data_IF_316322394723
#
_entry.id   IF_316322394723
#
_cell.length_a   1.000
_cell.length_b   1.000
_cell.length_c   1.000
_cell.angle_alpha   90.00
_cell.angle_beta   90.00
_cell.angle_gamma   90.00
#
_symmetry.space_group_name_H-M   'P 1'
#
loop_
_entity.id
_entity.type
_entity.pdbx_description
1 polymer ?
#
# COMPACT_ATOMS: atom_id res chain seq x y z
N UNK A 1 48.48 5.48 2.90
CA UNK A 1 47.73 6.76 2.45
C UNK A 1 48.31 6.32 0.90
N UNK A 2 47.48 6.52 0.24
CA UNK A 2 45.89 6.30 0.07
C UNK A 2 44.92 5.54 -1.04
N UNK A 3 44.09 4.55 -0.85
CA UNK A 3 43.77 4.26 -1.41
C UNK A 3 41.99 3.05 -0.87
N UNK A 4 41.75 4.01 -0.44
CA UNK A 4 40.35 3.37 0.44
C UNK A 4 38.99 4.45 1.15
N UNK A 5 39.46 5.79 0.31
CA UNK A 5 38.69 6.45 0.95
C UNK A 5 37.78 7.45 0.04
N UNK A 6 37.89 7.05 -1.13
CA UNK A 6 36.97 7.20 -2.40
C UNK A 6 35.66 6.34 -2.68
N UNK A 7 35.50 5.06 -2.37
CA UNK A 7 34.67 3.89 -2.33
C UNK A 7 32.97 4.25 -1.60
N UNK A 8 33.52 4.97 -0.28
CA UNK A 8 32.69 5.36 0.58
C UNK A 8 31.45 6.58 0.16
N UNK A 9 31.91 7.33 -0.69
CA UNK A 9 31.14 9.12 -1.21
C UNK A 9 30.36 8.75 -3.07
N UNK A 10 29.95 7.56 -2.72
CA UNK A 10 29.67 7.18 -4.12
C UNK A 10 28.34 6.03 -4.46
N UNK A 11 27.59 6.24 -3.50
CA UNK A 11 26.53 5.56 -3.44
C UNK A 11 25.56 6.37 -1.94
N UNK A 12 25.53 7.56 -2.08
CA UNK A 12 24.59 8.50 -1.78
C UNK A 12 23.84 9.62 -2.14
N UNK A 13 24.05 9.41 -3.50
CA UNK A 13 22.82 10.24 -4.62
C UNK A 13 21.83 9.15 -4.61
N UNK A 14 21.16 8.68 -3.58
CA UNK A 14 19.65 8.48 -2.93
C UNK A 14 18.87 10.31 -3.25
N UNK A 15 17.78 10.16 -4.55
CA UNK A 15 17.02 11.44 -4.73
C UNK A 15 17.04 12.29 -3.40
N UNK A 16 17.25 13.50 -3.32
CA UNK A 16 16.91 13.85 -2.03
C UNK A 16 15.35 14.34 -2.74
N UNK A 17 14.19 13.68 -1.72
CA UNK A 17 12.74 13.22 -2.09
C UNK A 17 12.84 14.62 -1.52
N UNK A 18 11.83 15.44 -2.14
CA UNK A 18 12.14 16.46 -1.85
C UNK A 18 10.83 16.85 -0.63
N UNK A 19 11.12 16.96 0.58
CA UNK A 19 10.46 17.41 1.81
C UNK A 19 9.94 18.74 1.13
N UNK A 20 8.55 18.36 0.53
CA UNK A 20 7.64 19.48 0.37
C UNK A 20 7.25 19.91 1.80
N UNK A 21 8.42 20.43 3.09
CA UNK A 21 7.74 21.56 3.80
C UNK A 21 6.82 22.44 3.35
N UNK A 22 5.39 21.94 3.96
CA UNK A 22 4.10 22.77 3.31
C UNK A 22 4.42 24.63 3.48
N UNK A 23 4.71 24.80 2.60
CA UNK A 23 4.88 26.60 2.52
C UNK A 23 2.98 26.97 3.34
N UNK A 24 2.99 27.37 4.32
CA UNK A 24 1.65 27.76 4.89
C UNK A 24 0.92 27.38 4.27
N UNK A 25 0.01 26.71 4.55
CA UNK A 25 -1.40 26.47 4.29
C UNK A 25 -2.07 26.43 6.01
N UNK A 26 -2.21 27.40 6.71
CA UNK A 26 -2.60 27.38 8.17
C UNK A 26 -3.92 27.68 7.68
N UNK A 27 -4.79 27.66 6.40
CA UNK A 27 -6.51 27.52 6.42
C UNK A 27 -6.22 27.07 4.73
N UNK A 28 -6.03 25.56 4.59
CA UNK A 28 -6.28 24.82 3.24
C UNK A 28 -7.63 24.73 3.31
N UNK A 29 -8.19 25.48 2.40
CA UNK A 29 -10.11 24.81 2.30
C UNK A 29 -10.54 23.27 1.90
N UNK A 30 -9.18 22.73 1.31
CA UNK A 30 -9.34 21.32 0.43
C UNK A 30 -8.45 20.46 1.73
N UNK A 31 -8.80 20.08 2.89
CA UNK A 31 -8.00 18.86 3.62
C UNK A 31 -7.89 17.73 2.87
N UNK A 32 -8.25 17.68 1.32
CA UNK A 32 -8.16 16.14 0.83
C UNK A 32 -6.80 16.11 0.75
N UNK A 33 -6.08 15.07 0.58
CA UNK A 33 -5.05 14.38 0.10
C UNK A 33 -5.27 13.29 -0.95
N UNK A 34 -4.42 13.02 -1.95
CA UNK A 34 -4.31 11.67 -2.72
C UNK A 34 -3.11 10.96 -2.50
N UNK A 35 -2.38 10.16 -2.19
CA UNK A 35 -1.12 9.24 -2.14
C UNK A 35 -1.16 8.84 -3.12
N UNK A 36 -0.25 9.46 -3.90
CA UNK A 36 -0.07 8.77 -5.53
C UNK A 36 1.31 7.84 -5.84
N UNK A 37 2.00 8.32 -4.90
CA UNK A 37 3.79 7.83 -4.47
C UNK A 37 3.81 6.50 -3.99
N UNK A 38 4.53 5.77 -4.21
CA UNK A 38 4.65 4.37 -3.05
C UNK A 38 5.66 5.52 -2.04
N UNK A 39 5.13 4.79 -0.24
CA UNK A 39 5.75 5.48 1.39
C UNK A 39 4.67 7.02 1.18
N UNK A 40 3.65 7.37 0.28
CA UNK A 40 3.55 8.81 0.93
C UNK A 40 2.74 8.98 1.99
N UNK A 41 2.90 9.66 2.88
CA UNK A 41 2.91 10.53 4.15
C UNK A 41 2.38 11.80 4.01
N UNK A 42 1.02 11.81 5.45
CA UNK A 42 1.02 12.66 5.23
C UNK A 42 0.84 12.77 7.15
N UNK A 43 1.63 14.12 7.98
CA UNK A 43 2.01 14.39 9.38
C UNK A 43 0.96 15.70 9.67
N UNK A 44 0.26 15.57 10.56
CA UNK A 44 -0.97 16.51 11.29
C UNK A 44 -0.53 17.13 12.60
N UNK A 45 -0.73 18.32 13.29
CA UNK A 45 -0.16 18.63 14.86
C UNK A 45 -1.70 19.40 15.13
N UNK A 46 -2.25 19.66 16.37
CA UNK A 46 -1.60 18.43 17.48
C UNK A 46 -2.20 17.73 17.21
N UNK A 47 -1.73 16.33 17.44
CA UNK A 47 -2.25 14.86 17.74
C UNK A 47 -3.44 15.04 18.57
N UNK A 48 -4.37 13.69 18.33
CA UNK A 48 -6.04 14.28 19.20
C UNK A 48 -5.72 13.36 20.57
N UNK A 49 -6.20 14.14 21.75
CA UNK A 49 -6.21 13.51 22.93
C UNK A 49 -7.47 12.62 23.11
N UNK A 50 -6.43 11.34 23.60
CA UNK A 50 -7.50 10.41 24.55
C UNK A 50 -7.63 10.49 25.97
N UNK A 51 -8.15 11.90 26.22
CA UNK A 51 -8.25 12.24 27.97
C UNK A 51 -9.50 12.30 27.44
N UNK A 52 -10.33 13.48 27.28
CA UNK A 52 -11.40 13.59 27.15
C UNK A 52 -12.65 13.29 25.87
N UNK A 53 -13.73 13.29 26.32
CA UNK A 53 -14.64 12.81 25.44
C UNK A 53 -14.71 13.38 23.97
N UNK A 54 -14.54 12.55 23.20
CA UNK A 54 -14.57 13.05 21.80
C UNK A 54 -14.47 12.30 20.52
N UNK A 55 -14.15 12.44 19.62
CA UNK A 55 -14.35 11.78 18.65
C UNK A 55 -13.28 11.77 17.30
N UNK A 56 -12.19 11.05 16.77
CA UNK A 56 -11.10 10.97 15.50
C UNK A 56 -12.30 10.95 14.49
N UNK A 57 -12.46 11.74 13.75
CA UNK A 57 -12.98 11.57 12.05
C UNK A 57 -12.26 11.65 11.06
N UNK A 58 -12.13 10.58 10.35
CA UNK A 58 -11.02 10.60 8.88
C UNK A 58 -12.12 10.27 7.52
N UNK A 59 -11.88 10.80 6.72
CA UNK A 59 -12.65 9.97 5.81
C UNK A 59 -11.28 9.21 4.80
N UNK A 60 -11.60 7.92 4.20
CA UNK A 60 -10.75 7.69 3.54
C UNK A 60 -11.56 6.67 1.97
N UNK A 61 -10.82 6.93 1.20
CA UNK A 61 -11.43 6.27 -0.34
C UNK A 61 -10.01 5.22 -0.82
N UNK A 62 -9.88 4.28 -1.06
CA UNK A 62 -9.37 3.16 -1.49
C UNK A 62 -8.98 1.84 -1.95
N UNK A 63 -8.71 1.31 -3.04
CA UNK A 63 -8.78 -0.05 -3.66
C UNK A 63 -7.66 -0.89 -2.97
N UNK A 64 -7.01 -0.46 -2.00
CA UNK A 64 -6.00 -1.58 -1.38
C UNK A 64 -6.34 -2.39 -0.37
N UNK A 65 -6.13 -3.48 -0.44
CA UNK A 65 -6.32 -4.62 0.53
C UNK A 65 -5.67 -4.45 1.78
N UNK A 66 -4.47 -4.16 1.65
CA UNK A 66 -3.70 -3.83 2.96
C UNK A 66 -3.56 -2.57 3.07
N UNK A 67 -3.08 -1.53 3.70
CA UNK A 67 -2.52 -0.74 4.48
C UNK A 67 -2.86 0.36 5.22
N UNK A 68 -1.81 1.23 6.01
CA UNK A 68 -2.04 1.81 6.74
C UNK A 68 -3.13 3.01 6.59
N UNK A 69 -3.89 3.48 7.68
CA UNK A 69 -4.42 4.27 6.90
C UNK A 69 -4.59 5.37 8.49
N UNK A 70 -4.61 4.93 9.62
CA UNK A 70 -4.28 6.37 10.85
C UNK A 70 -3.26 5.70 11.74
N UNK A 71 -1.84 6.20 12.09
CA UNK A 71 -1.12 5.89 13.06
C UNK A 71 -1.22 7.11 14.06
N UNK A 72 -1.06 7.11 15.63
CA UNK A 72 -0.81 8.05 16.34
C UNK A 72 0.25 7.37 17.71
N UNK A 73 1.08 7.97 18.18
CA UNK A 73 1.32 7.32 19.48
C UNK A 73 2.07 9.20 20.05
N UNK A 74 2.52 8.09 21.50
CA UNK A 74 3.06 9.31 22.36
C UNK A 74 4.27 9.74 22.30
N UNK A 75 5.36 9.64 21.10
CA UNK A 75 6.64 9.37 20.98
C UNK A 75 7.67 9.11 21.46
N UNK A 76 6.76 7.28 21.47
CA UNK A 76 7.82 6.10 21.89
C UNK A 76 7.80 5.92 23.83
N UNK A 77 6.77 6.46 24.46
CA UNK A 77 6.86 6.53 25.94
C UNK A 77 5.91 5.59 25.91
N UNK A 78 4.68 4.77 25.37
CA UNK A 78 4.26 3.58 25.74
C UNK A 78 2.47 3.59 25.19
N UNK A 79 1.90 4.14 24.91
CA UNK A 79 0.58 4.91 23.94
C UNK A 79 0.89 4.80 22.70
N UNK A 80 -0.01 4.08 22.22
CA UNK A 80 -0.39 4.34 20.81
C UNK A 80 -1.47 3.69 20.22
N UNK A 81 -2.43 4.29 18.96
CA UNK A 81 -2.94 3.33 17.86
C UNK A 81 -2.53 3.32 16.46
N UNK A 82 -2.94 2.37 16.20
CA UNK A 82 -2.92 2.18 14.33
C UNK A 82 -4.46 1.81 14.04
N UNK A 83 -4.93 2.31 12.77
CA UNK A 83 -5.95 1.87 12.04
C UNK A 83 -5.47 1.37 10.42
N UNK A 84 -5.67 -0.35 10.35
CA UNK A 84 -5.09 -0.69 9.35
C UNK A 84 -6.17 -1.38 8.60
N UNK A 85 -5.59 -1.04 7.15
CA UNK A 85 -7.08 -2.36 5.97
C UNK A 85 -6.41 -3.30 6.44
N UNK A 86 -6.77 -4.54 6.68
CA UNK A 86 -6.35 -6.00 6.48
C UNK A 86 -6.97 -6.79 5.83
N UNK A 87 -6.81 -7.04 4.32
CA UNK A 87 -7.85 -7.91 3.71
C UNK A 87 -9.39 -7.72 3.38
N UNK A 88 -9.22 -5.98 3.07
CA UNK A 88 -10.36 -5.04 2.56
C UNK A 88 -10.96 -5.02 3.99
N UNK A 89 -11.00 -5.33 5.06
CA UNK A 89 -11.37 -5.43 6.93
C UNK A 89 -10.44 -3.96 7.49
N UNK A 90 -11.29 -3.35 8.20
CA UNK A 90 -10.49 -2.31 9.15
C UNK A 90 -10.26 -2.97 10.54
N UNK A 91 -8.72 -3.12 10.73
CA UNK A 91 -8.31 -3.65 12.22
C UNK A 91 -7.92 -2.65 13.11
N UNK A 92 -8.82 -2.20 13.85
CA UNK A 92 -7.11 -1.34 15.56
C UNK A 92 -6.64 -2.07 16.00
N UNK A 93 -5.50 -1.25 16.43
CA UNK A 93 -4.63 -1.92 17.47
C UNK A 93 -4.76 -0.54 18.77
N UNK A 94 -4.34 -0.50 19.62
CA UNK A 94 -4.37 0.44 20.57
C UNK A 94 -3.61 -0.62 21.82
N UNK A 95 -2.91 0.84 22.45
CA UNK A 95 -2.36 0.59 23.73
C UNK A 95 -2.22 1.99 24.54
N UNK A 96 -2.78 2.34 25.38
CA UNK A 96 -3.25 2.90 26.25
C UNK A 96 -2.68 2.97 27.51
N UNK A 97 -2.56 3.89 29.02
CA UNK A 97 -2.18 3.28 30.15
C UNK A 97 -1.77 2.35 30.26
N UNK A 98 -2.10 1.25 31.34
CA UNK A 98 -1.40 0.50 31.91
C UNK A 98 -2.57 -0.60 31.10
N UNK A 99 -3.08 -0.80 30.32
CA UNK A 99 -3.79 -1.97 29.82
C UNK A 99 -2.83 -2.56 28.40
N UNK A 100 -2.74 -3.84 28.04
CA UNK A 100 -2.45 -4.21 26.98
C UNK A 100 -2.84 -4.23 25.72
N UNK A 101 -1.82 -4.33 24.92
CA UNK A 101 -2.24 -4.41 23.27
C UNK A 101 -3.93 -5.05 23.27
N UNK A 102 -4.71 -4.28 22.71
CA UNK A 102 -6.26 -4.61 22.41
C UNK A 102 -6.20 -4.23 20.73
N UNK A 103 -6.94 -5.25 20.15
CA UNK A 103 -7.54 -5.22 19.00
C UNK A 103 -9.17 -5.19 18.77
N UNK A 104 -9.15 -4.05 17.70
CA UNK A 104 -10.62 -4.56 17.25
C UNK A 104 -10.85 -4.62 15.57
N UNK A 105 -11.77 -5.57 15.20
CA UNK A 105 -11.84 -5.48 13.52
C UNK A 105 -13.36 -5.25 13.79
N UNK A 106 -13.38 -4.36 12.30
CA UNK A 106 -14.73 -4.54 11.43
C UNK A 106 -14.69 -4.91 10.19
N UNK A 107 -16.06 -6.01 9.73
CA UNK A 107 -15.89 -6.91 8.84
C UNK A 107 -16.51 -5.97 7.57
N UNK A 108 -16.34 -6.01 6.34
CA UNK A 108 -16.58 -5.51 4.88
C UNK A 108 -15.66 -5.00 4.54
N UNK A 109 -16.01 -4.70 3.32
CA UNK A 109 -15.20 -4.24 2.02
C UNK A 109 -15.07 -2.54 1.89
N UNK A 110 -14.12 -2.16 2.63
CA UNK A 110 -13.96 -1.01 2.89
C UNK A 110 -12.48 -0.72 2.04
N UNK A 111 -12.62 -1.43 0.88
CA UNK A 111 -11.66 -1.08 -0.38
C UNK A 111 -12.17 -0.89 -1.75
N UNK A 112 -13.68 -0.47 -1.81
CA UNK A 112 -14.72 -0.62 -2.73
C UNK A 112 -14.53 0.26 -3.35
N UNK A 113 -13.47 1.33 -3.58
CA UNK A 113 -13.18 2.55 -4.43
C UNK A 113 -14.55 3.67 -4.13
N UNK A 114 -15.66 3.73 -3.07
CA UNK A 114 -16.04 4.81 -2.16
C UNK A 114 -15.33 5.28 -0.88
N UNK A 115 -16.17 6.19 -0.54
CA UNK A 115 -15.72 7.24 0.55
C UNK A 115 -16.77 6.14 1.68
N UNK A 116 -15.35 6.15 3.06
CA UNK A 116 -15.70 5.51 4.16
C UNK A 116 -15.46 6.64 5.28
N UNK A 117 -16.19 6.90 6.71
CA UNK A 117 -15.86 7.61 7.31
C UNK A 117 -15.20 6.64 8.47
N UNK A 118 -14.20 6.97 8.70
CA UNK A 118 -13.42 6.33 9.68
C UNK A 118 -14.13 7.34 11.13
N UNK A 119 -14.60 6.49 12.47
CA UNK A 119 -14.83 6.76 13.72
C UNK A 119 -13.91 6.44 14.77
N UNK A 120 -13.00 7.10 15.71
CA UNK A 120 -12.61 6.99 16.70
C UNK A 120 -13.19 7.60 17.82
N UNK A 121 -14.10 6.92 19.01
CA UNK A 121 -14.97 8.09 19.40
C UNK A 121 -14.49 7.83 21.39
N UNK A 122 -14.28 8.25 21.79
CA UNK A 122 -13.36 8.11 23.22
C UNK A 122 -14.93 9.02 24.12
N UNK A 123 -15.33 7.25 25.58
CA UNK A 123 -16.16 8.18 26.29
C UNK A 123 -16.25 7.50 27.55
N UNK A 124 -15.44 8.33 28.41
CA UNK A 124 -14.65 7.88 29.46
C UNK A 124 -14.04 7.11 29.54
N UNK A 125 -14.21 5.35 29.90
CA UNK A 125 -13.75 4.33 29.74
C UNK A 125 -13.69 3.75 28.49
N UNK A 126 -13.89 4.04 27.47
CA UNK A 126 -14.31 3.63 26.95
C UNK A 126 -13.93 3.93 25.02
N UNK A 127 -13.63 3.12 24.32
CA UNK A 127 -12.62 3.93 22.68
C UNK A 127 -13.34 2.38 22.11
N UNK A 128 -14.09 3.45 21.05
CA UNK A 128 -15.04 2.70 19.95
C UNK A 128 -14.61 3.00 18.65
N UNK A 129 -14.17 2.33 18.30
CA UNK A 129 -13.78 2.08 16.85
C UNK A 129 -15.39 2.04 15.86
N UNK A 130 -15.50 3.03 14.90
CA UNK A 130 -16.76 2.86 13.67
C UNK A 130 -16.08 3.00 12.21
N UNK A 131 -17.00 2.42 11.81
CA UNK A 131 -16.60 2.73 9.78
C UNK A 131 -17.71 2.90 9.71
N UNK A 132 -18.47 3.82 8.63
CA UNK A 132 -20.07 4.29 8.02
C UNK A 132 -20.71 3.71 9.23
N UNK A 133 -21.47 2.92 9.17
CA UNK A 133 -22.58 2.70 10.26
C UNK A 133 -22.47 1.39 11.71
N UNK A 134 -21.03 1.14 11.25
CA UNK A 134 -20.81 -0.14 12.07
C UNK A 134 -19.70 -0.03 13.03
N UNK A 135 -19.96 -0.41 14.44
CA UNK A 135 -19.31 -0.13 15.26
C UNK A 135 -18.63 -1.49 15.97
N UNK A 136 -17.88 -1.40 15.96
CA UNK A 136 -16.39 -2.80 17.26
C UNK A 136 -17.07 -2.45 18.38
N UNK A 137 -17.04 -3.48 19.29
CA UNK A 137 -16.80 -3.59 20.47
C UNK A 137 -15.69 -2.69 21.46
N UNK A 138 -16.02 -1.82 22.39
CA UNK A 138 -15.42 -1.06 22.90
C UNK A 138 -14.27 -1.57 23.43
N UNK A 139 -12.98 -0.97 23.19
CA UNK A 139 -12.02 -1.03 24.13
C UNK A 139 -12.00 -0.17 25.14
N UNK A 140 -11.89 -1.08 26.60
CA UNK A 140 -12.12 -0.77 27.95
C UNK A 140 -10.91 0.18 28.60
N UNK A 141 -10.18 1.80 28.13
CA UNK A 141 -8.90 1.87 28.91
C UNK A 141 -9.06 3.14 28.92
N UNK A 142 -8.04 3.79 29.96
CA UNK A 142 -7.50 5.32 30.20
C UNK A 142 -6.42 5.49 29.79
N UNK A 143 -5.97 6.76 28.91
CA UNK A 143 -4.59 7.14 28.25
C UNK A 143 -4.18 7.42 29.86
N UNK A 144 -3.25 7.54 30.33
CA UNK A 144 -2.49 8.50 31.18
C UNK A 144 -1.93 10.34 31.31
N UNK A 145 -1.70 10.02 29.56
CA UNK A 145 -1.12 11.35 29.01
C UNK A 145 -2.42 12.38 28.55
N UNK A 146 -1.91 13.36 28.64
CA UNK A 146 -1.40 14.58 28.22
C UNK A 146 -2.50 14.97 26.48
N UNK A 147 -1.61 14.51 25.73
CA UNK A 147 -1.58 14.52 24.55
C UNK A 147 -0.13 13.46 23.41
N UNK A 148 -1.31 12.40 22.62
CA UNK A 148 -0.05 12.51 21.54
C UNK A 148 0.71 13.30 20.74
N UNK A 149 1.43 12.56 20.06
CA UNK A 149 2.71 13.98 19.38
C UNK A 149 2.09 14.23 18.28
N UNK A 150 1.20 13.24 17.07
CA UNK A 150 0.80 13.97 15.90
C UNK A 150 0.34 12.83 15.31
N UNK A 151 -0.80 13.07 14.60
CA UNK A 151 -1.65 11.90 13.67
C UNK A 151 -0.73 12.17 12.05
N UNK A 152 -0.65 10.64 12.05
CA UNK A 152 -0.23 9.77 10.54
C UNK A 152 -0.84 9.41 9.83
N UNK A 153 -0.66 9.32 8.38
CA UNK A 153 -1.72 8.59 7.46
C UNK A 153 -0.84 8.63 6.49
N UNK A 154 -1.47 6.86 5.63
CA UNK A 154 -0.78 6.80 4.67
C UNK A 154 0.37 5.75 5.27
N UNK A 155 1.52 6.38 5.51
CA UNK A 155 2.93 5.48 5.91
C UNK A 155 3.37 6.53 7.46
N UNK A 156 4.21 5.72 7.98
CA UNK A 156 5.59 6.20 8.49
C UNK A 156 6.91 6.00 8.31
N UNK A 157 7.56 7.37 8.03
CA UNK A 157 8.47 7.45 7.80
C UNK A 157 9.84 8.05 9.03
N UNK A 158 11.01 7.18 9.01
CA UNK A 158 11.95 7.04 9.48
C UNK A 158 12.72 8.34 9.21
N UNK A 159 12.04 9.29 8.51
CA UNK A 159 12.78 10.70 8.33
C UNK A 159 12.24 11.50 8.90
N UNK A 160 10.89 11.36 9.51
CA UNK A 160 10.36 12.78 10.22
C UNK A 160 10.91 12.26 11.87
N UNK A 161 11.17 11.17 12.16
CA UNK A 161 11.99 10.14 13.40
C UNK A 161 13.18 9.58 13.27
N UNK A 162 14.20 10.62 13.61
CA UNK A 162 15.41 10.18 13.20
C UNK A 162 15.91 8.44 13.55
N UNK A 163 15.02 7.27 14.44
CA UNK A 163 14.96 5.90 14.99
C UNK A 163 13.69 4.99 14.82
N UNK A 164 13.57 4.17 13.88
CA UNK A 164 12.39 3.38 13.86
C UNK A 164 11.98 2.84 15.77
N UNK A 165 13.07 3.12 16.43
CA UNK A 165 12.59 2.59 18.26
C UNK A 165 12.20 4.04 18.70
N UNK A 166 12.13 5.18 18.22
CA UNK A 166 11.18 6.15 18.25
C UNK A 166 9.52 5.95 18.43
N UNK A 167 9.41 4.95 17.70
CA UNK A 167 7.92 4.75 17.63
C UNK A 167 7.42 3.58 18.89
N UNK A 168 6.49 4.09 19.18
CA UNK A 168 5.86 3.30 20.44
C UNK A 168 5.49 1.75 20.19
N UNK A 169 5.56 1.48 18.25
CA UNK A 169 4.95 0.49 17.71
C UNK A 169 5.69 0.55 16.47
N UNK A 170 6.93 -0.49 16.46
CA UNK A 170 8.00 -0.23 15.07
C UNK A 170 7.17 -1.43 14.22
N UNK A 171 6.71 -2.01 14.43
CA UNK A 171 5.59 -3.25 13.68
C UNK A 171 4.50 -2.63 12.49
N UNK A 172 4.06 -1.74 13.48
CA UNK A 172 3.00 -0.40 12.35
C UNK A 172 4.11 0.36 11.25
N UNK A 173 5.23 0.87 11.51
CA UNK A 173 6.13 1.08 10.74
C UNK A 173 7.04 -0.17 9.57
N UNK A 174 6.65 -1.06 10.02
CA UNK A 174 7.14 -2.22 8.73
C UNK A 174 6.03 -2.49 8.28
N UNK A 175 4.49 -2.47 8.65
CA UNK A 175 3.64 -3.11 7.80
C UNK A 175 3.72 -2.04 7.00
N UNK A 176 3.28 -0.27 7.43
CA UNK A 176 3.49 0.82 5.69
C UNK A 176 3.90 0.59 5.20
N UNK A 177 5.34 0.25 5.66
CA UNK A 177 6.55 -0.08 4.50
C UNK A 177 6.19 -1.16 3.43
N UNK A 178 5.88 -2.57 3.50
CA UNK A 178 5.38 -3.24 2.94
C UNK A 178 3.92 -3.45 2.34
N UNK A 179 3.14 -2.80 3.10
CA UNK A 179 1.51 -2.74 2.55
C UNK A 179 1.19 -1.09 2.30
N UNK A 180 1.02 -0.17 1.17
CA UNK A 180 1.38 1.10 1.03
C UNK A 180 0.04 0.98 0.57
N UNK A 181 -0.38 2.56 1.56
CA UNK A 181 -1.95 3.32 0.89
C UNK A 181 -1.61 4.06 -0.04
N UNK A 182 -2.72 3.65 -0.98
CA UNK A 182 -2.76 4.45 -2.12
C UNK A 182 -4.16 4.70 -2.56
N UNK A 183 -4.51 6.14 -2.37
CA UNK A 183 -6.14 6.26 -2.31
C UNK A 183 -6.05 7.92 -2.12
N UNK A 184 -7.41 8.09 -1.42
CA UNK A 184 -7.57 10.03 -0.83
C UNK A 184 -7.98 9.61 0.43
N UNK A 185 -7.10 10.78 1.15
CA UNK A 185 -7.81 10.85 2.87
C UNK A 185 -8.48 12.34 2.86
N UNK A 186 -9.22 12.66 3.02
CA UNK A 186 -9.65 14.17 3.81
C UNK A 186 -10.66 14.37 5.33
N UNK A 187 -11.26 15.22 5.22
CA UNK A 187 -12.09 15.62 6.32
C UNK A 187 -11.26 14.94 7.70
N UNK A 188 -10.00 15.47 8.38
CA UNK A 188 -9.42 14.46 9.21
C UNK A 188 -9.77 15.70 10.35
N UNK A 189 -10.57 15.84 11.71
CA UNK A 189 -11.24 16.65 12.21
C UNK A 189 -11.15 15.74 13.82
N UNK A 190 -11.09 16.53 14.97
CA UNK A 190 -11.61 16.27 15.90
C UNK A 190 -12.75 16.84 16.73
N UNK A 191 -13.82 16.34 16.88
CA UNK A 191 -15.04 16.67 17.82
C UNK A 191 -15.15 16.48 19.43
N UNK A 192 -15.60 17.46 19.59
CA UNK A 192 -15.27 17.62 21.15
C UNK A 192 -16.30 18.32 21.78
N UNK A 193 -17.65 17.94 22.77
CA UNK A 193 -18.23 18.88 23.18
C UNK A 193 -19.41 19.50 21.88
N UNK A 194 -19.49 18.58 20.71
CA UNK A 194 -20.06 19.50 19.58
C UNK A 194 -19.48 20.09 18.81
N UNK A 195 -18.16 20.05 19.27
CA UNK A 195 -16.80 21.64 18.74
C UNK A 195 -15.93 20.80 17.79
N UNK A 196 -16.05 21.30 16.34
CA UNK A 196 -15.42 20.64 14.98
C UNK A 196 -14.13 21.01 15.44
N UNK A 197 -12.86 20.65 15.63
CA UNK A 197 -11.49 21.40 15.52
C UNK A 197 -10.76 20.37 14.30
N UNK A 198 -9.65 21.03 13.51
CA UNK A 198 -9.10 20.29 12.29
C UNK A 198 -7.35 20.68 12.86
N UNK A 199 -6.72 19.27 12.85
CA UNK A 199 -5.32 19.22 13.03
C UNK A 199 -4.57 20.35 11.56
N UNK A 200 -4.07 20.93 12.11
CA UNK A 200 -3.04 21.42 11.17
C UNK A 200 -2.00 20.32 10.10
N UNK A 201 -1.95 20.52 8.70
CA UNK A 201 -1.07 19.48 8.10
C UNK A 201 0.48 20.19 8.11
N UNK A 202 1.07 19.61 9.06
CA UNK A 202 2.79 19.90 9.11
C UNK A 202 3.55 19.43 8.05
N UNK A 203 2.95 18.10 7.80
CA UNK A 203 4.35 17.74 6.66
C UNK A 203 3.52 16.84 5.60
N UNK A 204 3.95 16.72 4.27
CA UNK A 204 3.74 15.56 3.42
C UNK A 204 4.54 15.49 2.05
N UNK A 205 4.79 14.13 1.89
CA UNK A 205 5.24 13.60 0.74
C UNK A 205 4.61 12.97 0.08
N UNK A 206 4.75 13.12 -1.33
CA UNK A 206 4.26 11.55 -2.23
C UNK A 206 2.90 12.04 -2.33
N UNK A 207 2.51 13.68 -1.67
CA UNK A 207 0.73 13.65 -2.21
C UNK A 207 0.25 14.30 -3.29
N UNK A 208 -0.95 14.61 -3.19
CA UNK A 208 -1.50 15.71 -4.40
C UNK A 208 -2.52 16.28 -3.36
N UNK A 209 -2.87 17.72 -3.79
CA UNK A 209 -4.14 18.07 -3.50
C UNK A 209 -5.42 17.45 -4.01
N UNK A 210 -6.12 17.58 -3.31
CA UNK A 210 -7.62 16.97 -3.63
C UNK A 210 -7.30 15.58 -4.49
N UNK A 211 -8.66 15.25 -4.54
CA UNK A 211 -8.82 13.69 -5.22
C UNK A 211 -9.63 13.80 -6.23
N UNK A 212 -8.57 14.27 -7.60
CA UNK A 212 -9.34 14.54 -8.81
C UNK A 212 -10.18 13.02 -9.28
N UNK A 213 -11.03 13.20 -10.12
CA UNK A 213 -11.76 11.96 -10.73
C UNK A 213 -10.88 11.95 -12.03
N UNK A 214 -10.26 10.79 -12.37
CA UNK A 214 -9.68 10.52 -13.70
C UNK A 214 -10.48 10.19 -14.54
N UNK A 215 -11.58 9.78 -14.72
CA UNK A 215 -12.74 10.20 -15.71
C UNK A 215 -12.94 11.50 -16.38
N UNK A 216 -12.94 12.39 -15.44
CA UNK A 216 -12.63 14.01 -15.95
C UNK A 216 -11.56 13.75 -17.32
N UNK A 217 -10.23 13.06 -17.35
CA UNK A 217 -9.54 13.40 -18.40
C UNK A 217 -9.23 12.22 -19.64
N UNK A 218 -10.38 10.91 -19.02
CA UNK A 218 -10.62 10.23 -19.49
C UNK A 218 -12.13 9.97 -20.24
N UNK A 219 -12.57 9.99 -21.79
CA UNK A 219 -13.65 10.13 -22.19
C UNK A 219 -13.83 8.93 -22.90
N UNK A 220 -14.54 8.09 -22.74
CA UNK A 220 -15.23 7.05 -23.41
C UNK A 220 -16.13 7.04 -24.58
N UNK A 221 -16.42 6.43 -25.90
CA UNK A 221 -16.95 6.90 -26.87
C UNK A 221 -17.46 5.21 -27.23
N UNK A 222 -18.40 5.47 -27.71
CA UNK A 222 -19.75 5.04 -28.36
C UNK A 222 -20.53 3.66 -27.13
N UNK A 223 -21.31 5.01 -26.14
CA UNK A 223 -21.65 4.53 -24.68
C UNK A 223 -20.94 4.01 -23.46
N UNK A 224 -19.26 3.98 -24.12
CA UNK A 224 -18.72 3.20 -22.70
C UNK A 224 -18.77 4.09 -21.53
N UNK A 225 -19.01 3.21 -20.34
CA UNK A 225 -18.83 3.95 -18.91
C UNK A 225 -17.43 3.94 -18.50
N UNK A 226 -16.77 5.05 -18.53
CA UNK A 226 -15.75 5.06 -17.21
C UNK A 226 -15.29 4.69 -15.87
N UNK A 227 -14.98 4.12 -15.43
CA UNK A 227 -14.88 3.79 -14.08
C UNK A 227 -13.28 4.56 -13.60
N UNK A 228 -13.30 4.66 -12.91
CA UNK A 228 -12.96 5.61 -11.98
C UNK A 228 -11.90 4.61 -10.66
N UNK A 229 -10.38 4.32 -10.77
CA UNK A 229 -9.54 3.59 -9.62
C UNK A 229 -9.15 4.50 -8.66
N UNK A 230 -9.14 5.49 -9.02
CA UNK A 230 -8.62 6.48 -8.23
C UNK A 230 -6.96 7.46 -8.73
N UNK A 231 -6.21 6.26 -8.86
CA UNK A 231 -5.21 6.62 -9.35
C UNK A 231 -5.32 6.61 -10.64
N UNK A 232 -5.98 5.27 -11.53
CA UNK A 232 -6.81 5.46 -13.26
C UNK A 232 -7.70 5.31 -13.10
N UNK A 233 -7.79 5.29 -14.45
CA UNK A 233 -9.34 5.05 -14.77
C UNK A 233 -9.32 4.29 -16.34
N UNK A 234 -10.58 3.43 -16.78
CA UNK A 234 -10.41 2.49 -17.32
C UNK A 234 -12.00 3.21 -18.29
N UNK A 235 -12.26 2.57 -19.35
CA UNK A 235 -13.79 2.58 -19.87
C UNK A 235 -14.01 0.90 -20.00
N UNK A 236 -15.25 0.78 -19.54
CA UNK A 236 -15.99 -0.10 -19.49
C UNK A 236 -16.90 -0.32 -20.99
N UNK A 237 -16.28 -1.13 -21.81
CA UNK A 237 -16.75 -1.39 -23.15
C UNK A 237 -18.12 -2.60 -23.34
N UNK A 238 -18.60 -3.29 -22.25
CA UNK A 238 -19.40 -4.06 -22.36
C UNK A 238 -20.89 -3.78 -22.72
N UNK A 239 -21.13 -4.27 -23.27
CA UNK A 239 -22.84 -3.96 -23.96
C UNK A 239 -22.60 -2.94 -25.32
N UNK A 240 -21.18 -2.47 -25.91
CA UNK A 240 -21.52 -1.56 -26.63
C UNK A 240 -21.18 -1.84 -28.01
N UNK A 241 -20.70 -3.15 -28.03
CA UNK A 241 -20.33 -3.68 -29.67
C UNK A 241 -18.62 -3.01 -29.96
N UNK A 242 -18.17 -2.42 -28.91
CA UNK A 242 -16.74 -1.79 -29.30
C UNK A 242 -16.00 -2.03 -28.33
N UNK A 243 -14.45 -1.78 -28.60
CA UNK A 243 -13.27 -2.25 -27.44
C UNK A 243 -12.13 -1.54 -27.78
N UNK A 244 -11.19 -1.89 -26.77
CA UNK A 244 -9.97 -0.81 -26.63
C UNK A 244 -10.12 -0.04 -25.84
N UNK A 245 -9.37 0.59 -25.31
CA UNK A 245 -8.81 1.54 -24.18
C UNK A 245 -9.94 3.01 -24.15
N UNK A 246 -10.68 3.42 -25.19
CA UNK A 246 -11.63 4.12 -25.13
C UNK A 246 -12.88 3.77 -25.85
N UNK A 247 -13.01 2.73 -26.14
CA UNK A 247 -14.25 1.96 -26.70
C UNK A 247 -14.10 2.05 -28.37
N UNK A 248 -13.44 2.40 -29.04
CA UNK A 248 -13.29 3.12 -30.46
C UNK A 248 -13.11 1.61 -31.58
N UNK A 249 -12.98 0.95 -31.08
CA UNK A 249 -12.87 -0.19 -31.86
C UNK A 249 -13.72 -1.16 -32.22
N UNK A 250 -14.42 -1.37 -33.01
CA UNK A 250 -16.22 -2.48 -33.74
C UNK A 250 -14.98 -3.90 -33.15
N UNK A 251 -15.97 -4.55 -31.93
CA UNK A 251 -16.06 -5.85 -31.98
C UNK A 251 -15.90 -6.71 -33.37
N UNK A 252 -14.93 -7.12 -34.52
CA UNK A 252 -14.99 -7.29 -35.59
C UNK A 252 -15.27 -9.49 -34.84
N UNK A 253 -16.67 -9.75 -35.24
CA UNK A 253 -16.66 -10.76 -35.04
C UNK A 253 -16.06 -11.56 -36.47
N UNK A 254 -15.06 -12.42 -35.84
CA UNK A 254 -14.41 -13.14 -36.42
C UNK A 254 -15.56 -13.87 -37.00
N UNK A 255 -16.25 -14.20 -38.38
CA UNK A 255 -17.14 -15.18 -38.81
C UNK A 255 -16.18 -16.44 -37.95
N UNK A 256 -16.67 -17.47 -37.39
CA UNK A 256 -16.27 -18.63 -37.34
C UNK A 256 -16.71 -19.51 -38.38
N UNK A 257 -15.39 -19.22 -39.14
CA UNK A 257 -14.96 -20.29 -40.49
C UNK A 257 -15.19 -21.31 -39.01
N UNK A 258 -16.09 -23.08 -39.53
CA UNK A 258 -15.88 -24.20 -38.33
C UNK A 258 -14.17 -24.43 -38.93
N UNK A 259 -13.69 -25.08 -37.65
CA UNK A 259 -12.30 -25.58 -37.93
C UNK A 259 -12.44 -26.60 -38.56
N UNK A 260 -12.53 -26.22 -40.00
CA UNK A 260 -11.82 -27.35 -41.08
C UNK A 260 -11.02 -28.58 -40.08
N UNK A 261 -11.86 -29.47 -40.01
CA UNK A 261 -10.83 -30.84 -39.21
C UNK A 261 -9.96 -30.87 -40.60
N UNK A 262 -8.38 -30.63 -40.19
CA UNK A 262 -7.70 -31.30 -40.70
C UNK A 262 -7.18 -32.71 -39.76
N UNK A 263 -7.83 -33.79 -40.37
CA UNK A 263 -7.53 -35.13 -39.37
C UNK A 263 -5.85 -34.95 -39.49
N UNK A 264 -4.89 -34.74 -38.27
CA UNK A 264 -3.84 -35.46 -37.87
C UNK A 264 -3.91 -36.79 -37.35
N UNK A 265 -3.41 -37.44 -39.24
CA UNK A 265 -2.55 -38.60 -39.01
C UNK A 265 -1.83 -38.87 -37.72
N UNK A 266 -1.77 -39.95 -36.62
CA UNK A 266 -1.12 -40.31 -35.90
C UNK A 266 0.26 -41.05 -36.93
N UNK A 267 1.27 -40.55 -36.66
CA UNK A 267 2.33 -41.60 -37.34
C UNK A 267 2.50 -42.03 -36.03
N UNK A 268 2.08 -43.55 -35.95
CA UNK A 268 2.48 -44.48 -35.07
C UNK A 268 3.93 -44.69 -34.62
N UNK A 269 5.23 -43.96 -34.17
CA UNK A 269 5.91 -44.04 -34.12
C UNK A 269 6.40 -45.21 -32.66
N UNK A 270 7.14 -46.53 -33.31
CA UNK A 270 7.06 -47.63 -32.57
C UNK A 270 8.90 -47.98 -32.30
N UNK A 271 8.85 -47.19 -30.99
CA UNK A 271 9.91 -48.01 -30.15
C UNK A 271 10.52 -49.64 -29.74
N UNK A 272 11.31 -50.03 -30.54
CA UNK A 272 11.84 -51.24 -29.71
C UNK A 272 12.44 -51.29 -28.74
N UNK A 273 12.05 -51.70 -27.65
CA UNK A 273 13.19 -51.72 -26.33
C UNK A 273 13.93 -52.90 -26.66
N UNK A 274 15.61 -53.01 -26.80
CA UNK A 274 16.48 -53.96 -26.72
C UNK A 274 16.36 -53.62 -25.80
N UNK A 275 16.63 -54.75 -24.39
CA UNK A 275 16.82 -55.48 -23.61
C UNK A 275 16.45 -55.30 -22.19
N UNK A 276 15.37 -55.77 -21.39
CA UNK A 276 15.23 -55.64 -20.34
C UNK A 276 15.92 -55.36 -19.14
N UNK A 277 17.03 -55.77 -18.80
CA UNK A 277 17.64 -55.94 -17.73
C UNK A 277 19.42 -55.65 -17.99
N UNK A 278 19.50 -53.80 -18.12
CA UNK A 278 20.69 -53.33 -18.00
C UNK A 278 19.78 -51.82 -17.23
N UNK A 279 20.40 -51.74 -15.90
CA UNK A 279 19.79 -50.66 -15.02
C UNK A 279 21.18 -49.57 -14.89
N UNK A 280 21.76 -48.90 -15.44
CA UNK A 280 23.22 -47.87 -15.03
C UNK A 280 22.67 -46.96 -14.16
N UNK A 281 23.69 -46.85 -13.17
CA UNK A 281 23.43 -45.89 -11.63
C UNK A 281 23.60 -44.59 -11.84
N UNK A 282 22.67 -43.81 -11.98
CA UNK A 282 22.74 -42.58 -11.15
C UNK A 282 24.03 -41.55 -11.34
N UNK A 283 24.36 -41.35 -12.37
CA UNK A 283 25.12 -39.95 -12.68
C UNK A 283 24.56 -38.99 -13.02
N UNK A 284 24.30 -38.03 -11.61
CA UNK A 284 24.01 -36.58 -11.80
C UNK A 284 25.28 -36.07 -11.96
N UNK A 285 24.90 -34.61 -12.27
CA UNK A 285 26.18 -33.82 -12.88
C UNK A 285 27.01 -33.48 -14.53
N UNK A 286 26.09 -33.47 -15.61
CA UNK A 286 26.35 -32.58 -16.49
C UNK A 286 25.07 -32.25 -17.66
N UNK A 287 24.40 -31.67 -17.28
CA UNK A 287 22.77 -31.13 -18.04
C UNK A 287 22.46 -30.08 -17.56
N UNK A 288 23.76 -29.37 -16.49
CA UNK A 288 23.15 -27.83 -16.25
C UNK A 288 24.11 -26.62 -16.82
N UNK A 289 25.29 -26.77 -18.22
CA UNK A 289 25.89 -26.16 -18.28
C UNK A 289 25.53 -25.69 -20.07
N UNK A 290 24.81 -26.62 -20.45
CA UNK A 290 24.03 -25.80 -22.09
C UNK A 290 23.20 -25.06 -22.33
N UNK A 291 22.60 -24.93 -21.04
CA UNK A 291 21.46 -23.95 -21.30
C UNK A 291 22.28 -21.99 -21.24
N UNK A 292 23.51 -22.04 -20.02
CA UNK A 292 23.83 -20.64 -19.84
C UNK A 292 24.68 -20.77 -21.12
N UNK A 293 25.15 -20.86 -22.03
CA UNK A 293 25.75 -20.47 -23.44
C UNK A 293 25.11 -19.91 -24.81
N UNK A 294 23.68 -20.29 -24.78
CA UNK A 294 22.72 -19.42 -25.37
C UNK A 294 21.96 -17.78 -24.82
N UNK A 295 22.25 -17.41 -23.55
CA UNK A 295 21.79 -15.99 -23.00
C UNK A 295 23.14 -14.86 -23.32
N UNK A 296 24.11 -15.05 -23.81
CA UNK A 296 24.83 -14.36 -23.95
C UNK A 296 25.16 -13.25 -24.92
N UNK A 297 24.57 -13.48 -26.29
CA UNK A 297 25.00 -13.31 -27.22
C UNK A 297 23.34 -12.42 -27.93
N UNK A 298 22.71 -11.68 -27.30
CA UNK A 298 21.76 -10.62 -27.45
C UNK A 298 21.57 -9.67 -26.48
N UNK A 299 23.00 -8.94 -26.00
CA UNK A 299 23.12 -7.15 -25.95
C UNK A 299 22.91 -6.94 -27.48
N UNK A 300 23.01 -5.45 -28.16
CA UNK A 300 22.61 -4.64 -27.43
C UNK A 300 21.45 -3.73 -28.66
N UNK A 301 20.04 -3.13 -28.37
CA UNK A 301 20.18 -1.56 -28.58
C UNK A 301 18.83 -1.16 -27.55
N UNK A 302 18.65 -0.34 -27.32
CA UNK A 302 17.87 1.02 -27.15
C UNK A 302 16.38 0.66 -26.35
N UNK A 303 16.35 0.56 -25.16
CA UNK A 303 15.12 1.83 -24.71
C UNK A 303 14.24 1.35 -23.41
N UNK A 304 14.45 1.36 -22.25
CA UNK A 304 13.28 1.75 -21.43
C UNK A 304 12.83 0.71 -20.64
N UNK A 305 12.63 0.28 -19.27
CA UNK A 305 11.54 -0.05 -18.39
C UNK A 305 12.42 -1.60 -18.17
N UNK A 306 12.03 -1.81 -16.75
CA UNK A 306 12.38 -3.38 -16.11
C UNK A 306 13.52 -2.83 -14.92
N UNK A 307 13.37 -3.27 -13.82
CA UNK A 307 12.34 -3.58 -12.54
C UNK A 307 13.23 -3.70 -11.49
N UNK A 308 11.97 -3.28 -10.52
CA UNK A 308 12.50 -3.17 -9.04
C UNK A 308 11.91 -4.22 -8.56
N UNK A 309 12.37 -5.49 -8.61
CA UNK A 309 12.10 -6.34 -7.82
C UNK A 309 13.29 -7.25 -7.66
N UNK A 310 14.43 -6.81 -6.86
CA UNK A 310 15.50 -7.47 -6.50
C UNK A 310 16.45 -7.05 -5.70
N UNK A 311 15.88 -6.24 -4.74
CA UNK A 311 16.94 -5.54 -3.76
C UNK A 311 16.08 -5.85 -2.21
N UNK A 312 15.65 -6.80 -1.74
CA UNK A 312 15.56 -6.83 -0.10
C UNK A 312 15.69 -8.42 0.81
N UNK A 313 16.57 -9.24 -0.10
CA UNK A 313 17.02 -10.75 0.65
C UNK A 313 18.68 -10.43 0.69
N UNK A 314 18.93 -9.37 1.56
CA UNK A 314 20.58 -9.78 2.01
C UNK A 314 20.98 -9.14 2.99
N UNK A 315 20.37 -8.76 4.04
CA UNK A 315 20.88 -8.91 5.70
C UNK A 315 20.32 -9.56 6.88
N UNK A 316 20.42 -10.50 6.59
CA UNK A 316 19.90 -11.41 8.02
C UNK A 316 20.21 -12.84 7.76
N UNK A 317 21.55 -13.43 6.71
CA UNK A 317 22.00 -14.17 7.40
C UNK A 317 23.65 -14.31 7.41
N UNK A 318 24.40 -13.72 8.88
CA UNK A 318 25.14 -13.99 9.55
C UNK A 318 24.97 -13.28 10.87
N UNK A 319 24.63 -14.21 11.61
CA UNK A 319 24.85 -14.20 12.75
C UNK A 319 24.60 -15.70 13.86
N UNK A 320 25.35 -16.61 13.25
CA UNK A 320 24.31 -18.30 13.86
C UNK A 320 25.54 -19.45 13.68
N UNK A 321 26.70 -19.14 14.32
CA UNK A 321 27.84 -19.98 14.33
C UNK A 321 28.75 -19.37 15.67
N UNK A 322 28.55 -19.81 15.76
CA UNK A 322 29.55 -20.22 17.39
C UNK A 322 28.78 -20.38 18.90
N UNK A 323 28.71 -21.75 18.75
CA UNK A 323 28.22 -22.68 20.06
C UNK A 323 28.94 -24.13 19.28
#
# INVERSE_FOLDING_TARGET
MPNTFFIFVLVLTFAKQTISFVDDCFNCPNSTLKYNKPLSYSVYDPGWSLINNGALEVWFRTGMKNAMVVYEDDGGKGEFFDVFLVGGKIRMRMQVGYCNIEKRVINGSFNDLKWHKLVIRKEKKNTTLSVDSIAAEPIQCSSQLDSMTALYTGHLSIFVRESSNSWTFPSSLWQSINNVFQGCIKDIQYVEDGVITRPHLRATVGTERGCSNPCQSLKCRHGGRCVDRILTAWCNCEGTGYQGKRCARVIKNRSTKPPTTKSLTTKKITYKVKDPNKIPLLQKEREVSAINSRIKNIGVHHGRCMDLWAVATATVLGMAINT
#
